data_IF_802913133717
#
_entry.id   IF_802913133717
#
_cell.length_a   1.000
_cell.length_b   1.000
_cell.length_c   1.000
_cell.angle_alpha   90.00
_cell.angle_beta   90.00
_cell.angle_gamma   90.00
#
_symmetry.space_group_name_H-M   'P 1'
#
loop_
_entity.id
_entity.type
_entity.pdbx_description
1 polymer ?
#
# COMPACT_ATOMS: atom_id res chain seq x y z
N UNK A 1 17.67 11.80 -10.52
CA UNK A 1 18.62 13.15 -9.17
C UNK A 1 18.62 14.01 -8.87
N UNK A 2 17.41 14.82 -8.92
CA UNK A 2 16.94 16.06 -7.98
C UNK A 2 15.73 15.09 -6.96
N UNK A 3 15.15 14.59 -7.18
CA UNK A 3 14.15 14.18 -6.11
C UNK A 3 15.25 13.19 -5.32
N UNK A 4 16.31 12.19 -5.81
CA UNK A 4 16.92 11.38 -4.84
C UNK A 4 17.40 12.49 -3.91
N UNK A 5 18.14 13.52 -4.38
CA UNK A 5 18.65 14.62 -3.41
C UNK A 5 17.83 15.37 -2.72
N UNK A 6 16.26 15.10 -3.44
CA UNK A 6 15.06 16.13 -1.94
C UNK A 6 14.81 14.91 -1.16
N UNK A 7 14.72 13.56 -1.61
CA UNK A 7 14.54 12.94 -0.40
C UNK A 7 15.69 12.92 0.90
N UNK A 8 16.65 12.84 0.32
CA UNK A 8 18.31 12.83 1.53
C UNK A 8 17.86 14.00 2.18
N UNK A 9 18.21 15.08 1.96
CA UNK A 9 17.82 16.62 2.70
C UNK A 9 16.59 16.23 3.53
N UNK A 10 15.17 15.48 2.92
CA UNK A 10 13.91 15.55 4.04
C UNK A 10 14.41 14.63 4.93
N UNK A 11 15.06 13.32 4.44
CA UNK A 11 15.39 12.58 5.76
C UNK A 11 16.54 13.04 6.79
N UNK A 12 17.78 13.91 6.02
CA UNK A 12 18.75 14.89 7.20
C UNK A 12 18.33 15.94 8.13
N UNK A 13 17.02 16.30 7.24
CA UNK A 13 16.24 17.18 8.44
C UNK A 13 15.32 15.98 9.50
N UNK A 14 15.26 15.32 9.01
CA UNK A 14 13.98 14.41 10.06
C UNK A 14 14.89 13.53 11.16
N UNK A 15 15.91 13.43 10.64
CA UNK A 15 17.09 12.83 11.91
C UNK A 15 17.29 13.69 13.04
N UNK A 16 17.22 15.06 12.84
CA UNK A 16 17.27 16.14 13.92
C UNK A 16 16.58 16.50 14.58
N UNK A 17 15.21 15.65 14.22
CA UNK A 17 14.23 15.93 14.90
C UNK A 17 13.94 15.48 16.30
N UNK A 18 13.78 15.70 17.33
CA UNK A 18 13.18 15.70 18.82
C UNK A 18 11.97 15.01 18.73
N UNK A 19 10.80 15.16 17.49
CA UNK A 19 9.58 14.69 17.56
C UNK A 19 9.54 13.38 16.43
N UNK A 20 9.24 12.17 17.06
CA UNK A 20 9.19 10.95 15.86
C UNK A 20 8.32 11.10 14.55
N UNK A 21 9.45 10.74 13.78
CA UNK A 21 8.68 11.33 12.73
C UNK A 21 8.63 10.02 11.40
N UNK A 22 8.07 9.65 10.82
CA UNK A 22 8.06 8.70 9.40
C UNK A 22 7.54 9.24 8.09
N UNK A 23 8.56 8.54 7.46
CA UNK A 23 8.63 9.59 6.07
C UNK A 23 8.08 8.16 5.48
N UNK A 24 7.17 8.52 4.70
CA UNK A 24 6.84 7.25 2.98
C UNK A 24 7.13 8.06 2.33
N UNK A 25 7.90 7.55 1.04
CA UNK A 25 8.22 8.40 -0.12
C UNK A 25 7.44 6.93 -0.92
N UNK A 26 6.76 7.36 -2.13
CA UNK A 26 6.53 6.45 -3.32
C UNK A 26 6.25 6.86 -4.43
N UNK A 27 6.41 6.10 -5.66
CA UNK A 27 5.61 6.25 -6.87
C UNK A 27 4.37 6.46 -6.89
N UNK A 28 3.69 7.27 -7.66
CA UNK A 28 2.29 7.08 -7.48
C UNK A 28 1.81 5.70 -9.56
N UNK A 29 2.71 6.26 -10.26
CA UNK A 29 2.88 5.49 -11.39
C UNK A 29 4.14 5.69 -11.99
N UNK A 30 4.41 4.81 -13.30
CA UNK A 30 5.71 4.95 -14.05
C UNK A 30 5.61 6.17 -14.77
N UNK A 31 6.75 6.84 -15.19
CA UNK A 31 6.74 7.86 -16.43
C UNK A 31 6.22 7.73 -17.31
N UNK A 32 5.37 8.65 -18.48
CA UNK A 32 4.72 8.46 -19.35
C UNK A 32 5.51 8.28 -20.46
N UNK A 33 6.59 7.57 -20.70
CA UNK A 33 7.58 7.88 -21.75
C UNK A 33 6.68 7.48 -23.24
N UNK A 34 5.85 7.11 -23.17
CA UNK A 34 4.88 6.69 -24.49
C UNK A 34 5.53 5.81 -25.51
N UNK A 35 5.99 6.63 -26.99
CA UNK A 35 6.90 5.52 -27.75
C UNK A 35 8.17 4.97 -27.12
N UNK A 36 8.83 5.44 -26.18
CA UNK A 36 10.03 4.69 -25.83
C UNK A 36 9.87 3.65 -25.41
N UNK A 37 8.16 3.47 -24.63
CA UNK A 37 8.36 2.07 -24.03
C UNK A 37 7.78 0.84 -24.98
N UNK A 38 7.90 1.34 -26.31
CA UNK A 38 7.46 -0.02 -27.41
C UNK A 38 8.71 -0.31 -27.92
N UNK A 39 9.78 1.23 -28.65
CA UNK A 39 10.58 0.94 -28.82
C UNK A 39 11.64 0.20 -28.05
N UNK A 40 11.65 0.14 -26.82
CA UNK A 40 12.54 -0.59 -26.10
C UNK A 40 11.88 -2.05 -25.67
N UNK A 41 10.94 -2.18 -26.10
CA UNK A 41 9.90 -3.32 -25.91
C UNK A 41 9.61 -3.53 -24.64
N UNK A 42 9.76 -2.72 -23.83
CA UNK A 42 9.03 -2.93 -22.27
C UNK A 42 7.69 -3.07 -22.43
N UNK A 43 6.95 -2.00 -22.69
CA UNK A 43 5.46 -2.25 -23.32
C UNK A 43 5.04 -2.75 -24.88
N UNK A 44 3.92 -3.41 -24.78
CA UNK A 44 3.61 -3.84 -26.16
C UNK A 44 2.86 -2.20 -26.88
N UNK A 45 2.19 -1.10 -26.17
CA UNK A 45 1.66 -0.17 -26.35
C UNK A 45 2.33 0.59 -25.80
N UNK A 46 1.95 2.54 -25.81
CA UNK A 46 2.62 3.38 -25.18
C UNK A 46 1.97 3.70 -23.87
N UNK A 47 1.09 2.76 -22.98
CA UNK A 47 0.58 2.85 -21.86
C UNK A 47 0.10 1.42 -21.31
N UNK A 48 1.09 0.57 -20.33
CA UNK A 48 -0.16 -0.21 -19.53
C UNK A 48 -0.81 -1.00 -20.13
N UNK A 49 -1.46 -1.86 -19.98
CA UNK A 49 -2.88 -2.70 -20.51
C UNK A 49 -3.20 -2.64 -19.09
N UNK A 50 -4.70 -2.45 -18.92
CA UNK A 50 -5.33 -2.67 -17.62
C UNK A 50 -5.46 -3.78 -17.21
N UNK A 51 -5.25 -5.26 -17.60
CA UNK A 51 -4.67 -6.25 -17.61
C UNK A 51 -3.67 -7.23 -18.33
N UNK A 52 -2.75 -7.17 -17.44
CA UNK A 52 -1.36 -7.84 -17.91
C UNK A 52 -1.70 -9.46 -18.47
N UNK A 53 -0.70 -10.18 -19.09
CA UNK A 53 -0.13 -11.21 -19.72
C UNK A 53 0.11 -11.93 -18.65
N UNK A 54 0.38 -11.98 -17.85
CA UNK A 54 1.35 -12.66 -16.04
C UNK A 54 1.24 -12.01 -15.12
N UNK A 55 1.49 -12.34 -13.91
CA UNK A 55 1.73 -11.55 -12.76
C UNK A 55 2.74 -11.05 -12.85
N UNK A 56 3.95 -11.31 -13.18
CA UNK A 56 5.51 -10.96 -14.01
C UNK A 56 5.45 -9.61 -14.32
N UNK A 57 4.52 -9.77 -15.55
CA UNK A 57 4.23 -8.27 -16.18
C UNK A 57 3.48 -7.32 -15.34
N UNK A 58 2.88 -7.60 -14.90
CA UNK A 58 1.77 -7.18 -13.36
C UNK A 58 2.97 -6.37 -12.89
N UNK A 59 3.82 -6.89 -12.04
CA UNK A 59 4.72 -6.71 -11.47
C UNK A 59 5.48 -5.63 -12.16
N UNK A 60 6.03 -5.70 -13.39
CA UNK A 60 7.14 -5.06 -14.14
C UNK A 60 6.36 -3.86 -14.35
N UNK A 61 5.19 -3.63 -15.21
CA UNK A 61 4.58 -2.54 -15.87
C UNK A 61 4.31 -1.51 -14.82
N UNK A 62 3.89 -2.01 -13.27
CA UNK A 62 3.28 -1.36 -11.89
C UNK A 62 3.71 -1.07 -11.07
N UNK A 63 5.17 -1.85 -10.70
CA UNK A 63 6.04 -1.70 -9.23
C UNK A 63 6.46 -0.01 -9.00
N UNK A 64 6.79 0.53 -8.29
CA UNK A 64 6.98 1.76 -7.94
C UNK A 64 8.09 1.76 -6.86
N UNK A 65 9.39 2.53 -6.62
CA UNK A 65 9.99 2.66 -5.76
C UNK A 65 8.84 3.00 -4.45
N UNK A 66 9.63 1.90 -2.95
CA UNK A 66 8.75 2.86 -2.10
C UNK A 66 9.70 2.63 -1.16
N UNK A 67 9.74 3.79 -0.11
CA UNK A 67 10.81 3.79 0.93
C UNK A 67 9.99 4.44 1.94
N UNK A 68 9.95 3.69 2.97
CA UNK A 68 9.12 4.16 4.64
C UNK A 68 10.56 3.88 5.48
N UNK A 69 10.42 5.01 6.56
CA UNK A 69 11.80 5.93 7.13
C UNK A 69 11.27 6.40 8.39
N UNK A 70 11.90 5.84 9.65
CA UNK A 70 11.62 6.32 11.00
C UNK A 70 12.90 7.02 11.78
N UNK A 71 12.64 8.16 12.12
CA UNK A 71 13.62 8.58 12.72
C UNK A 71 13.93 8.36 14.20
N UNK A 72 13.14 6.93 14.40
CA UNK A 72 13.40 6.33 16.06
C UNK A 72 14.33 4.70 15.06
N UNK A 73 13.91 4.22 14.62
CA UNK A 73 14.05 2.54 14.38
C UNK A 73 15.03 2.65 12.43
N UNK A 74 14.58 3.89 11.89
CA UNK A 74 15.34 3.96 10.41
C UNK A 74 14.32 3.21 9.21
N UNK A 75 15.23 2.39 8.30
CA UNK A 75 14.15 1.98 7.29
C UNK A 75 13.57 0.68 7.43
N UNK A 76 12.35 1.17 6.81
CA UNK A 76 11.49 -0.76 7.36
C UNK A 76 12.19 -1.58 6.38
N UNK A 77 12.45 -2.51 6.35
CA UNK A 77 12.90 -3.20 5.39
C UNK A 77 12.14 -4.94 4.92
N UNK A 78 12.61 -5.55 4.69
CA UNK A 78 11.40 -6.84 4.15
C UNK A 78 10.33 -6.94 4.18
N UNK A 79 10.06 -5.55 2.99
CA UNK A 79 8.60 -5.13 2.78
C UNK A 79 8.24 -6.04 1.37
N UNK A 80 8.67 -6.41 0.41
CA UNK A 80 8.39 -6.72 -0.52
C UNK A 80 7.65 -6.20 -1.44
N UNK A 81 6.98 -6.04 -3.01
CA UNK A 81 5.99 -5.62 -3.41
C UNK A 81 4.79 -5.48 -2.73
N UNK A 82 4.82 -4.11 -2.28
CA UNK A 82 3.32 -3.98 -1.38
C UNK A 82 2.11 -3.08 -2.22
N UNK A 83 0.81 -3.50 -2.19
CA UNK A 83 -0.28 -2.97 -2.32
C UNK A 83 -0.08 -1.65 -1.64
N UNK A 84 -0.77 -0.52 -2.27
CA UNK A 84 -0.67 0.85 -1.40
C UNK A 84 -1.98 0.78 -0.59
N UNK A 85 -3.22 -0.47 -0.49
CA UNK A 85 -3.72 -0.46 -0.04
C UNK A 85 -3.36 -0.86 1.66
N UNK A 86 -2.00 -1.26 1.90
CA UNK A 86 -1.27 -1.90 3.15
C UNK A 86 -0.31 -0.50 3.31
N UNK A 87 -0.37 0.48 2.56
CA UNK A 87 0.45 1.42 3.05
C UNK A 87 0.07 2.21 4.85
N UNK A 88 -0.74 2.03 4.85
CA UNK A 88 -1.52 2.68 6.29
C UNK A 88 -0.92 1.58 7.19
N UNK A 89 -1.03 0.34 7.02
CA UNK A 89 -0.58 -0.97 8.38
C UNK A 89 1.27 -0.52 8.15
N UNK A 90 2.01 -0.17 7.19
CA UNK A 90 3.69 -0.35 7.37
C UNK A 90 3.75 0.87 8.00
N UNK A 91 3.08 2.36 7.85
CA UNK A 91 3.06 3.73 8.17
C UNK A 91 3.14 3.62 9.45
N UNK A 92 1.91 2.80 10.27
CA UNK A 92 1.70 2.92 11.50
C UNK A 92 2.55 1.80 12.37
N UNK A 93 2.66 0.35 11.72
CA UNK A 93 3.88 0.10 12.45
C UNK A 93 4.88 0.49 12.53
N UNK A 94 5.43 1.35 11.50
CA UNK A 94 6.75 1.88 11.44
C UNK A 94 6.92 2.74 12.37
N UNK A 95 6.19 3.74 12.78
CA UNK A 95 5.47 4.55 13.73
C UNK A 95 5.58 3.96 15.34
N UNK A 96 5.54 2.42 15.64
CA UNK A 96 5.59 1.78 16.80
C UNK A 96 4.05 1.84 16.87
N UNK A 97 3.12 2.26 16.11
CA UNK A 97 1.69 2.00 16.52
C UNK A 97 1.15 -0.07 15.86
N UNK A 98 0.76 -0.16 16.88
CA UNK A 98 -0.59 -1.37 16.33
C UNK A 98 -1.04 -1.37 17.23
N UNK A 99 -2.44 -1.75 16.69
CA UNK A 99 -3.67 -1.76 17.44
C UNK A 99 -4.73 -3.23 16.70
N UNK A 100 -5.42 -3.97 17.49
CA UNK A 100 -6.12 -5.02 16.81
C UNK A 100 -7.19 -5.06 15.75
N UNK A 101 -8.00 -3.24 15.81
CA UNK A 101 -8.66 -3.28 14.67
C UNK A 101 -8.48 -2.90 13.07
N UNK A 102 -8.53 -2.01 12.69
CA UNK A 102 -7.86 -1.39 11.42
C UNK A 102 -6.59 -2.34 10.88
N UNK A 103 -5.59 -1.60 11.17
CA UNK A 103 -4.18 -1.92 11.35
C UNK A 103 -4.10 -3.57 11.74
N UNK A 104 -4.56 -4.37 12.72
CA UNK A 104 -4.64 -6.06 13.53
C UNK A 104 -5.52 -6.87 11.87
N UNK A 105 -6.50 -6.31 11.67
CA UNK A 105 -7.19 -6.49 10.05
C UNK A 105 -6.24 -6.68 9.10
N UNK A 106 -5.62 -5.29 8.49
CA UNK A 106 -4.90 -5.10 7.27
C UNK A 106 -3.30 -5.45 7.47
N UNK A 107 -2.91 -5.94 8.83
CA UNK A 107 -1.88 -7.43 9.20
C UNK A 107 -2.34 -8.61 8.58
N UNK A 108 -3.42 -9.21 9.19
CA UNK A 108 -3.65 -10.51 8.52
C UNK A 108 -3.54 -10.70 7.17
N UNK A 109 -4.01 -9.85 6.85
CA UNK A 109 -4.61 -9.57 5.38
C UNK A 109 -3.32 -9.48 4.64
N UNK A 110 -1.99 -8.76 5.06
CA UNK A 110 -0.67 -8.33 4.71
C UNK A 110 -0.21 -10.26 4.70
N UNK A 111 -0.30 -10.82 5.59
CA UNK A 111 -0.07 -12.18 6.19
C UNK A 111 -0.56 -13.25 4.62
N UNK A 112 -1.52 -12.73 4.56
CA UNK A 112 -1.83 -13.64 3.31
C UNK A 112 -1.65 -13.32 1.84
N UNK A 113 -2.24 -12.04 1.75
CA UNK A 113 -1.65 -11.18 0.41
C UNK A 113 -0.83 -10.27 0.71
N UNK A 114 0.79 -10.05 -0.21
CA UNK A 114 1.19 -8.51 -0.12
C UNK A 114 0.46 -8.01 -1.52
N UNK A 115 -0.35 -8.19 -2.62
CA UNK A 115 -0.55 -7.14 -3.69
C UNK A 115 -1.74 -7.72 -3.26
N UNK A 116 -2.63 -6.71 -3.22
CA UNK A 116 -4.34 -7.03 -3.39
C UNK A 116 -4.76 -5.70 -4.58
N UNK A 117 -4.43 -6.61 -5.76
CA UNK A 117 -4.73 -5.35 -7.20
C UNK A 117 -6.37 -5.82 -7.46
N UNK A 118 -6.94 -5.05 -8.04
CA UNK A 118 -8.51 -5.32 -8.63
C UNK A 118 -8.32 -6.76 -9.60
N UNK A 119 -7.35 -7.09 -10.51
CA UNK A 119 -6.85 -8.01 -11.14
C UNK A 119 -6.03 -9.10 -10.83
N UNK A 120 -5.15 -8.46 -9.67
CA UNK A 120 -4.26 -9.68 -9.28
C UNK A 120 -4.27 -9.40 -8.00
N UNK A 121 -4.26 -10.91 -6.82
CA UNK A 121 -3.79 -11.29 -5.62
C UNK A 121 -2.52 -12.15 -5.96
N UNK A 122 -1.14 -11.43 -4.87
CA UNK A 122 -0.21 -12.10 -5.07
C UNK A 122 0.43 -12.67 -3.71
N UNK A 123 0.43 -13.64 -3.23
CA UNK A 123 0.89 -14.15 -2.10
C UNK A 123 2.07 -13.97 -1.37
N UNK A 124 2.60 -13.68 -0.36
CA UNK A 124 4.27 -13.83 0.59
C UNK A 124 5.10 -14.70 -0.37
N UNK A 125 4.86 -15.89 -0.75
CA UNK A 125 5.06 -17.08 -1.32
C UNK A 125 5.79 -16.66 -3.29
N UNK A 126 4.71 -16.10 -3.34
CA UNK A 126 4.83 -15.24 -4.62
C UNK A 126 3.64 -16.00 -5.66
N UNK A 127 3.11 -16.56 -4.95
CA UNK A 127 2.13 -17.50 -5.80
C UNK A 127 0.88 -16.45 -5.96
N UNK A 128 0.25 -16.36 -7.72
CA UNK A 128 -0.56 -15.14 -8.30
C UNK A 128 -1.89 -15.75 -8.48
N UNK A 129 -3.23 -15.18 -7.92
CA UNK A 129 -3.94 -15.28 -8.16
C UNK A 129 -4.85 -14.44 -9.74
N UNK A 130 -4.29 -14.50 -10.22
CA UNK A 130 -5.29 -13.61 -11.75
C UNK A 130 -6.56 -13.14 -12.06
N UNK A 131 -7.14 -12.60 -12.63
CA UNK A 131 -8.64 -12.21 -12.40
C UNK A 131 -9.71 -12.60 -10.95
N UNK A 132 -9.54 -12.26 -10.07
CA UNK A 132 -9.81 -13.01 -8.70
C UNK A 132 -11.05 -12.44 -8.83
N UNK A 133 -10.98 -11.33 -9.14
CA UNK A 133 -12.48 -10.35 -8.94
C UNK A 133 -13.61 -10.55 -9.76
N UNK A 134 -13.35 -11.52 -10.83
CA UNK A 134 -14.46 -12.39 -11.88
C UNK A 134 -14.85 -13.72 -11.21
N UNK A 135 -14.28 -14.69 -10.56
CA UNK A 135 -14.41 -15.63 -9.73
C UNK A 135 -15.43 -15.77 -8.86
N UNK A 136 -16.33 -16.76 -9.32
CA UNK A 136 -17.42 -17.11 -8.88
C UNK A 136 -17.21 -17.15 -6.97
N UNK A 137 -16.62 -18.27 -6.59
CA UNK A 137 -15.73 -18.54 -5.34
C UNK A 137 -14.67 -17.43 -4.66
N UNK A 138 -14.70 -16.29 -3.96
CA UNK A 138 -13.77 -15.61 -3.92
C UNK A 138 -12.99 -15.75 -2.30
N UNK A 139 -11.74 -15.92 -1.56
CA UNK A 139 -11.41 -15.96 -0.25
C UNK A 139 -12.27 -14.89 0.68
N UNK A 140 -12.90 -15.53 1.55
CA UNK A 140 -13.55 -14.81 2.72
C UNK A 140 -12.47 -13.73 3.27
N UNK A 141 -11.68 -13.73 2.93
CA UNK A 141 -11.00 -12.53 3.91
C UNK A 141 -10.89 -11.70 2.63
N UNK A 142 -10.65 -11.78 1.34
CA UNK A 142 -10.86 -10.61 0.42
C UNK A 142 -12.00 -10.12 -0.14
N UNK A 143 -13.02 -11.08 0.56
CA UNK A 143 -14.35 -10.40 0.27
C UNK A 143 -14.80 -9.34 1.67
N UNK A 144 -14.67 -10.18 2.84
CA UNK A 144 -14.22 -9.20 3.88
C UNK A 144 -13.58 -7.50 4.28
N UNK A 145 -12.82 -7.51 3.61
CA UNK A 145 -11.77 -6.93 2.95
C UNK A 145 -12.47 -5.84 1.96
N UNK A 146 -13.50 -6.13 0.62
CA UNK A 146 -14.25 -5.37 0.33
C UNK A 146 -14.99 -4.78 0.92
N UNK A 147 -16.07 -5.68 1.94
CA UNK A 147 -16.92 -5.14 2.28
C UNK A 147 -16.68 -4.23 3.68
N UNK A 148 -15.71 -3.94 3.89
CA UNK A 148 -15.47 -3.23 5.03
C UNK A 148 -15.04 -1.59 4.37
N UNK A 149 -14.28 -2.00 2.90
CA UNK A 149 -14.07 -1.06 2.28
C UNK A 149 -15.42 -0.39 1.85
N UNK A 150 -16.07 -0.73 1.28
CA UNK A 150 -17.59 -0.25 1.10
C UNK A 150 -17.86 0.34 1.74
N UNK A 151 -18.36 -0.13 3.24
CA UNK A 151 -19.02 -0.08 4.18
C UNK A 151 -18.73 1.25 4.60
N UNK A 152 -17.12 1.26 4.76
CA UNK A 152 -16.94 2.57 5.08
C UNK A 152 -16.74 4.00 4.04
N UNK A 153 -17.07 3.52 2.88
CA UNK A 153 -16.34 4.52 1.47
C UNK A 153 -17.81 5.15 1.18
N UNK A 154 -19.23 3.85 1.17
CA UNK A 154 -20.29 4.05 0.42
C UNK A 154 -21.76 3.95 1.33
N UNK A 155 -20.96 3.21 2.07
CA UNK A 155 -22.15 2.42 3.30
C UNK A 155 -22.69 2.98 4.28
N UNK A 156 -22.79 2.35 4.98
CA UNK A 156 -23.36 3.25 6.52
C UNK A 156 -22.74 3.33 7.83
N UNK A 157 -21.18 3.02 7.56
CA UNK A 157 -20.23 3.27 8.20
C UNK A 157 -20.86 1.82 9.86
N UNK A 158 -20.95 0.75 9.61
CA UNK A 158 -21.70 -0.71 10.34
C UNK A 158 -19.68 -1.00 11.21
N UNK A 159 -19.07 -0.63 10.37
CA UNK A 159 -17.86 -1.69 11.09
C UNK A 159 -17.21 -0.26 11.43
N UNK A 160 -17.41 1.09 11.80
CA UNK A 160 -16.86 2.03 12.31
C UNK A 160 -16.61 1.82 13.94
N UNK A 161 -17.26 1.84 14.61
CA UNK A 161 -17.04 1.37 16.38
C UNK A 161 -15.93 0.23 16.14
N UNK A 162 -15.97 -0.48 15.42
CA UNK A 162 -15.42 -2.09 15.78
C UNK A 162 -14.04 -1.52 15.17
N UNK A 163 -13.61 -0.96 14.07
CA UNK A 163 -12.73 -0.67 13.19
C UNK A 163 -11.59 0.83 13.58
N UNK A 164 -12.38 1.38 13.75
CA UNK A 164 -11.68 2.91 13.95
C UNK A 164 -12.69 3.85 15.47
N UNK A 165 -12.39 3.20 16.03
CA UNK A 165 -13.32 3.49 17.73
C UNK A 165 -13.07 4.94 17.47
N UNK A 166 -11.51 5.58 17.80
CA UNK A 166 -11.04 6.72 17.65
C UNK A 166 -11.76 7.65 16.82
N UNK A 167 -12.55 7.23 15.43
CA UNK A 167 -13.48 8.39 14.87
C UNK A 167 -15.10 7.85 15.23
N UNK A 168 -15.48 7.40 16.35
CA UNK A 168 -16.48 7.44 16.79
C UNK A 168 -16.48 8.22 17.74
N UNK A 169 -15.66 8.30 18.86
CA UNK A 169 -15.96 9.20 19.53
C UNK A 169 -15.35 10.39 19.58
N UNK A 170 -15.57 11.70 19.75
CA UNK A 170 -15.48 13.36 19.40
C UNK A 170 -13.91 13.19 20.49
N UNK A 171 -12.69 13.10 19.80
CA UNK A 171 -11.26 13.08 20.83
C UNK A 171 -11.40 14.82 21.02
N UNK A 172 -11.80 15.10 21.78
CA UNK A 172 -11.77 16.70 22.37
C UNK A 172 -10.31 16.80 22.39
N UNK A 173 -9.60 17.28 21.18
CA UNK A 173 -8.36 17.57 21.64
C UNK A 173 -7.82 18.36 22.62
N UNK A 174 -7.50 17.85 23.71
CA UNK A 174 -6.41 18.73 24.66
C UNK A 174 -5.21 19.32 24.01
N UNK A 175 -5.40 20.19 23.52
CA UNK A 175 -4.01 21.34 23.48
C UNK A 175 -3.60 21.64 24.62
N UNK A 176 -2.37 20.96 25.08
CA UNK A 176 -1.39 21.40 26.34
C UNK A 176 -0.40 22.09 25.40
#
# INVERSE_FOLDING_TARGET
>A
ADADRGLERLVEWAKKRSRPTVIAFFGDHLPPLGPVYVETGFLKDNVAPRKEASPEAALEHHETPLVIWSNRTGPAEDMGAVSPAFLPYHILKTAGISHPYYTGFLGEMRERYRVVDRNLLLTPAGEATPDWARQKEIDPAIRDFRLLQYDMMFGKRRAAPDFFPETVEKVVAHTS
#
